data_IF_278985520737
#
_entry.id   IF_278985520737
#
_cell.length_a   1.000
_cell.length_b   1.000
_cell.length_c   1.000
_cell.angle_alpha   90.00
_cell.angle_beta   90.00
_cell.angle_gamma   90.00
#
_symmetry.space_group_name_H-M   'P 1'
#
loop_
_entity.id
_entity.type
_entity.pdbx_description
1 polymer ?
#
# COMPACT_ATOMS: atom_id res chain seq x y z
N UNK A 1 -12.06 3.93 -38.22
CA UNK A 1 -11.58 2.52 -37.61
C UNK A 1 -10.40 3.05 -36.59
N UNK A 2 -10.37 4.51 -36.37
CA UNK A 2 -9.33 4.54 -34.95
C UNK A 2 -9.62 4.84 -33.46
N UNK A 3 -11.66 5.16 -33.59
CA UNK A 3 -11.95 5.23 -32.46
C UNK A 3 -12.38 4.33 -31.78
N UNK A 4 -12.92 2.71 -32.47
CA UNK A 4 -13.61 1.49 -31.92
C UNK A 4 -12.58 1.11 -30.86
N UNK A 5 -10.99 1.18 -31.63
CA UNK A 5 -10.25 0.45 -30.48
C UNK A 5 -9.65 0.99 -29.13
N UNK A 6 -9.62 2.39 -29.61
CA UNK A 6 -9.71 2.88 -27.97
C UNK A 6 -10.65 3.22 -26.98
N UNK A 7 -11.87 2.97 -27.72
CA UNK A 7 -13.09 2.68 -26.55
C UNK A 7 -13.11 1.68 -25.93
N UNK A 8 -12.87 0.30 -26.73
CA UNK A 8 -12.71 -1.12 -26.36
C UNK A 8 -11.97 -0.87 -25.09
N UNK A 9 -10.30 -0.61 -25.36
CA UNK A 9 -9.33 -0.78 -24.04
C UNK A 9 -9.39 0.39 -23.01
N UNK A 10 -10.39 1.73 -22.81
CA UNK A 10 -10.87 2.51 -21.81
C UNK A 10 -12.00 1.78 -20.95
N UNK A 11 -12.77 1.03 -21.82
CA UNK A 11 -14.07 0.29 -21.30
C UNK A 11 -13.10 -1.10 -20.16
N UNK A 12 -12.64 -1.55 -21.26
CA UNK A 12 -11.66 -2.81 -20.11
C UNK A 12 -10.96 -2.30 -18.92
N UNK A 13 -10.38 -1.42 -19.37
CA UNK A 13 -9.73 -0.92 -18.57
C UNK A 13 -10.14 -0.11 -17.51
N UNK A 14 -11.16 0.48 -17.12
CA UNK A 14 -12.32 0.38 -16.22
C UNK A 14 -13.00 -0.69 -15.75
N UNK A 15 -13.29 -1.84 -16.45
CA UNK A 15 -13.61 -3.01 -15.98
C UNK A 15 -12.64 -3.23 -14.75
N UNK A 16 -11.57 -3.39 -15.40
CA UNK A 16 -10.44 -4.26 -14.38
C UNK A 16 -10.36 -3.79 -12.94
N UNK A 17 -10.44 -2.01 -13.20
CA UNK A 17 -10.06 -1.17 -11.99
C UNK A 17 -11.38 -1.35 -11.57
N UNK A 18 -12.56 -1.41 -11.68
CA UNK A 18 -13.34 -1.88 -10.62
C UNK A 18 -13.80 -3.20 -10.10
N UNK A 19 -13.38 -4.15 -10.87
CA UNK A 19 -12.95 -5.62 -10.27
C UNK A 19 -11.73 -5.32 -9.25
N UNK A 20 -10.70 -4.82 -9.43
CA UNK A 20 -9.36 -4.71 -8.48
C UNK A 20 -10.11 -3.79 -7.09
N UNK A 21 -10.79 -3.25 -7.29
CA UNK A 21 -11.71 -2.37 -6.28
C UNK A 21 -13.08 -3.44 -5.26
N UNK A 22 -13.42 -4.14 -5.84
CA UNK A 22 -14.14 -5.20 -5.32
C UNK A 22 -13.22 -6.48 -4.42
N UNK A 23 -12.21 -6.95 -5.38
CA UNK A 23 -11.37 -7.83 -4.66
C UNK A 23 -10.97 -7.09 -3.27
N UNK A 24 -10.57 -6.13 -3.53
CA UNK A 24 -9.39 -5.34 -2.25
C UNK A 24 -10.49 -5.20 -1.49
N UNK A 25 -11.88 -4.42 -1.59
CA UNK A 25 -12.90 -4.37 -0.69
C UNK A 25 -13.05 -5.60 0.06
N UNK A 26 -13.38 -6.82 -0.75
CA UNK A 26 -13.86 -8.45 -0.13
C UNK A 26 -13.16 -8.62 1.23
N UNK A 27 -11.14 -8.54 0.22
CA UNK A 27 -10.42 -8.90 1.09
C UNK A 27 -10.31 -8.20 2.82
N UNK A 28 -9.98 -7.26 2.45
CA UNK A 28 -10.23 -5.93 3.88
C UNK A 28 -11.25 -6.29 4.66
N UNK A 29 -12.72 -6.36 4.25
CA UNK A 29 -13.93 -6.95 4.76
C UNK A 29 -13.46 -8.13 5.51
N UNK A 30 -12.93 -8.98 5.23
CA UNK A 30 -12.50 -10.40 5.45
C UNK A 30 -11.78 -10.31 6.34
N UNK A 31 -10.63 -9.73 6.16
CA UNK A 31 -9.58 -9.43 7.48
C UNK A 31 -9.96 -8.68 8.51
N UNK A 32 -10.40 -7.89 8.84
CA UNK A 32 -10.98 -7.05 9.27
C UNK A 32 -12.47 -7.74 10.34
N UNK A 33 -13.03 -8.37 9.83
CA UNK A 33 -14.07 -8.84 10.14
C UNK A 33 -15.46 -7.62 11.60
N UNK A 34 -15.04 -7.01 10.79
CA UNK A 34 -16.01 -5.54 10.97
C UNK A 34 -16.67 -4.58 10.20
N UNK A 35 -17.18 -3.55 10.28
CA UNK A 35 -17.92 -2.43 9.26
C UNK A 35 -16.07 -2.28 8.81
N UNK A 36 -16.24 -1.97 7.27
CA UNK A 36 -15.26 -1.25 7.38
C UNK A 36 -14.81 0.32 7.23
N UNK A 37 -14.13 0.43 7.59
CA UNK A 37 -13.31 1.87 8.01
C UNK A 37 -14.05 3.20 7.09
N UNK A 38 -13.58 3.78 6.92
CA UNK A 38 -13.20 5.04 5.97
C UNK A 38 -11.12 4.48 5.42
N UNK A 39 -11.23 4.52 3.86
CA UNK A 39 -9.88 4.15 3.61
C UNK A 39 -9.17 4.71 2.01
N UNK A 40 -8.22 4.99 2.40
CA UNK A 40 -7.63 4.86 1.20
C UNK A 40 -6.60 3.65 0.22
N UNK A 41 -6.62 3.33 -0.89
CA UNK A 41 -6.23 2.30 -1.56
C UNK A 41 -4.83 3.00 -2.65
N UNK A 42 -3.61 2.33 -2.75
CA UNK A 42 -2.84 2.77 -4.06
C UNK A 42 -2.49 1.40 -4.35
N UNK A 43 -2.18 0.54 -5.53
CA UNK A 43 -2.00 -0.36 -6.02
C UNK A 43 -0.35 0.14 -6.60
N UNK A 44 0.43 -1.24 -5.79
CA UNK A 44 1.89 -0.94 -6.48
C UNK A 44 2.20 -2.76 -6.54
N UNK A 45 3.17 -3.40 -7.31
CA UNK A 45 3.67 -4.49 -7.73
C UNK A 45 5.10 -4.55 -6.61
N UNK A 46 4.60 -4.51 -5.07
CA UNK A 46 5.63 -4.13 -4.41
C UNK A 46 6.42 -5.34 -3.87
N UNK A 47 6.71 -6.67 -4.54
CA UNK A 47 6.97 -7.89 -4.81
C UNK A 47 8.08 -7.94 -5.71
N UNK A 48 7.19 -7.50 -7.22
CA UNK A 48 8.20 -7.45 -8.50
C UNK A 48 7.13 -9.14 -9.20
N UNK A 49 6.36 -9.53 -8.85
CA UNK A 49 6.20 -10.88 -8.87
C UNK A 49 5.04 -10.58 -10.38
N UNK A 50 4.75 -9.28 -11.08
CA UNK A 50 4.29 -8.89 -12.21
C UNK A 50 2.47 -8.81 -11.54
N UNK A 51 1.87 -8.80 -10.60
CA UNK A 51 0.58 -8.68 -9.72
C UNK A 51 0.71 -7.65 -9.09
N UNK A 52 -0.57 -6.67 -9.19
CA UNK A 52 -0.20 -5.47 -8.05
C UNK A 52 -1.11 -6.26 -6.92
N UNK A 53 0.10 -5.36 -6.27
CA UNK A 53 0.01 -5.69 -4.29
C UNK A 53 -0.76 -4.20 -4.17
N UNK A 54 -1.56 -4.23 -2.76
CA UNK A 54 -2.53 -2.88 -2.48
C UNK A 54 -2.00 -2.44 -1.11
N UNK A 55 -1.78 -1.10 -1.16
CA UNK A 55 -1.23 -0.38 -0.24
C UNK A 55 -2.32 0.17 0.68
N UNK A 56 -2.97 -0.04 1.64
CA UNK A 56 -4.75 0.31 2.16
C UNK A 56 -3.94 1.23 3.59
N UNK A 57 -4.38 2.87 3.41
CA UNK A 57 -4.19 3.57 4.45
C UNK A 57 -5.62 3.70 4.91
N UNK A 58 -5.76 3.50 6.58
CA UNK A 58 -7.19 3.60 7.02
C UNK A 58 -7.19 5.17 7.78
N UNK A 59 -8.23 5.85 6.81
CA UNK A 59 -8.18 6.76 7.09
C UNK A 59 -9.83 7.22 8.27
N UNK A 60 -9.66 6.71 9.12
CA UNK A 60 -10.94 7.06 10.43
C UNK A 60 -10.43 7.10 11.90
N UNK A 61 -10.90 7.41 12.52
CA UNK A 61 -10.53 8.38 13.55
C UNK A 61 -10.22 6.73 14.74
N UNK A 62 -11.03 5.52 14.63
CA UNK A 62 -10.39 4.44 15.48
C UNK A 62 -9.22 3.93 14.91
N UNK A 63 -8.59 4.22 13.90
CA UNK A 63 -7.54 3.41 13.43
C UNK A 63 -6.79 4.63 13.38
N UNK A 64 -6.57 5.44 14.04
CA UNK A 64 -5.82 6.68 13.59
C UNK A 64 -5.17 6.86 15.40
N UNK A 65 -4.02 7.53 15.68
CA UNK A 65 -3.46 8.28 16.72
C UNK A 65 -2.71 9.58 16.47
N UNK A 66 -1.60 10.31 17.78
CA UNK A 66 -0.92 11.50 17.50
C UNK A 66 0.25 10.29 16.50
N UNK A 67 0.24 9.38 16.47
CA UNK A 67 1.47 8.88 15.73
C UNK A 67 1.27 9.03 13.97
N UNK A 68 0.29 8.50 13.57
CA UNK A 68 -0.52 8.41 12.35
C UNK A 68 -1.61 7.80 12.66
N UNK A 69 -1.81 6.90 11.08
CA UNK A 69 -2.70 6.26 10.83
C UNK A 69 -2.52 4.13 10.78
N UNK A 70 -3.12 3.39 10.96
CA UNK A 70 -2.89 2.02 11.01
C UNK A 70 -3.17 1.87 9.59
N UNK A 71 -1.84 1.50 9.05
CA UNK A 71 -2.05 1.02 7.07
C UNK A 71 -1.67 -1.12 7.25
N UNK A 72 -2.45 -1.59 5.94
CA UNK A 72 -1.97 -2.56 5.56
C UNK A 72 -1.26 -2.81 4.47
N UNK A 73 -0.72 -3.59 4.22
CA UNK A 73 -0.30 -4.42 2.89
C UNK A 73 -1.04 -5.52 2.61
N UNK A 74 -1.71 -6.08 1.08
CA UNK A 74 -2.30 -7.17 0.90
C UNK A 74 -1.28 -7.21 -0.38
N UNK A 75 -1.16 -8.84 -0.32
CA UNK A 75 -0.58 -9.11 -1.54
C UNK A 75 -1.24 -9.16 -2.67
N UNK A 76 -1.34 -9.29 -4.29
CA UNK A 76 -1.94 -9.88 -5.15
C UNK A 76 -1.27 -10.80 -5.37
N UNK A 77 -2.76 -11.70 -5.67
CA UNK A 77 -2.89 -12.85 -6.60
C UNK A 77 -3.83 -13.64 -7.49
N UNK A 78 -3.43 -14.02 -8.30
CA UNK A 78 -4.77 -14.53 -9.28
C UNK A 78 -5.91 -14.41 -8.80
N UNK A 79 -6.44 -15.06 -7.50
CA UNK A 79 -7.74 -15.38 -6.60
C UNK A 79 -8.52 -14.12 -5.97
N UNK A 80 -7.38 -12.87 -6.04
CA UNK A 80 -7.90 -11.83 -5.42
C UNK A 80 -6.72 -11.39 -4.47
N UNK A 81 -6.44 -10.78 -3.34
CA UNK A 81 -5.69 -10.06 -2.14
C UNK A 81 -5.56 -11.24 -1.28
N UNK A 82 -4.14 -11.01 -0.82
CA UNK A 82 -3.87 -11.87 0.39
C UNK A 82 -3.54 -10.61 1.58
N UNK A 83 -3.81 -10.73 2.88
CA UNK A 83 -3.20 -10.19 3.80
C UNK A 83 -1.29 -10.48 3.78
N UNK A 84 -1.06 -9.68 3.82
CA UNK A 84 0.22 -9.18 3.91
C UNK A 84 1.46 -8.87 5.35
N UNK A 85 1.02 -7.26 5.19
CA UNK A 85 1.45 -6.85 6.47
C UNK A 85 0.37 -5.74 7.20
N UNK A 86 0.58 -5.21 7.97
CA UNK A 86 0.03 -4.04 9.26
C UNK A 86 1.19 -3.26 9.57
N UNK A 87 0.83 -2.07 9.62
CA UNK A 87 2.09 -0.83 10.09
C UNK A 87 1.00 -0.02 10.84
N UNK A 88 1.06 0.39 12.22
CA UNK A 88 0.03 1.29 12.96
C UNK A 88 -0.10 2.48 13.00
N UNK A 89 0.89 3.01 12.56
CA UNK A 89 1.48 4.78 12.91
C UNK A 89 1.79 5.61 11.56
N UNK A 90 1.51 5.20 10.62
CA UNK A 90 1.93 5.69 9.01
C UNK A 90 1.02 6.69 8.71
N UNK A 91 2.01 7.85 8.30
CA UNK A 91 1.14 9.26 7.93
C UNK A 91 1.85 9.56 6.30
N UNK A 92 1.17 9.74 5.62
CA UNK A 92 1.55 10.68 4.41
C UNK A 92 2.08 11.18 4.01
N UNK A 93 3.17 11.63 2.85
CA UNK A 93 2.60 10.56 2.02
C UNK A 93 3.57 9.48 2.41
N UNK A 94 2.69 8.18 1.31
CA UNK A 94 3.00 7.10 1.39
C UNK A 94 4.31 6.70 -0.09
N UNK A 95 5.87 6.27 0.30
CA UNK A 95 6.59 6.46 -1.12
C UNK A 95 7.42 5.00 -1.28
N UNK A 96 7.64 4.40 -2.46
CA UNK A 96 8.50 3.35 -2.58
C UNK A 96 9.82 3.79 -3.35
N UNK A 97 10.48 3.31 -2.56
CA UNK A 97 11.57 3.21 -2.84
C UNK A 97 12.39 2.50 -4.25
N UNK A 98 13.60 2.30 -5.02
CA UNK A 98 14.18 2.00 -5.66
C UNK A 98 14.63 0.45 -5.17
N UNK A 99 14.92 0.56 -4.16
CA UNK A 99 15.70 -0.38 -3.18
C UNK A 99 14.87 -1.46 -2.82
N UNK A 100 15.09 -2.91 -2.57
CA UNK A 100 14.15 -3.84 -2.12
C UNK A 100 15.13 -4.66 -1.17
N UNK A 101 14.63 -5.06 0.14
CA UNK A 101 14.85 -6.25 0.87
C UNK A 101 13.69 -7.09 1.16
N UNK A 102 14.54 -8.48 1.03
CA UNK A 102 13.78 -10.11 1.24
C UNK A 102 12.54 -10.32 -0.14
N UNK A 103 12.89 -9.36 -1.41
CA UNK A 103 12.04 -9.65 -2.12
C UNK A 103 10.96 -8.04 -2.26
N UNK A 104 11.02 -7.75 -1.67
CA UNK A 104 9.94 -6.60 -1.17
C UNK A 104 10.64 -4.87 -1.55
N UNK A 105 9.71 -4.33 -1.95
CA UNK A 105 10.46 -2.77 -2.37
C UNK A 105 10.21 -2.01 -0.66
N UNK A 106 11.20 -1.43 -0.57
CA UNK A 106 11.24 -0.64 0.61
C UNK A 106 10.62 0.34 0.77
N UNK A 107 9.57 0.86 1.64
CA UNK A 107 8.68 2.13 1.90
C UNK A 107 9.06 2.93 3.13
N UNK A 108 9.05 4.28 2.30
CA UNK A 108 9.21 5.48 3.24
C UNK A 108 7.84 5.84 3.82
N UNK A 109 7.72 5.89 4.59
CA UNK A 109 6.29 6.59 6.06
C UNK A 109 6.66 7.78 6.55
N UNK A 110 6.18 8.62 7.05
CA UNK A 110 5.84 9.81 7.69
C UNK A 110 5.10 8.91 9.41
N UNK A 111 5.78 8.86 10.17
CA UNK A 111 5.43 9.01 11.67
C UNK A 111 5.39 10.07 12.52
N UNK A 112 4.25 10.69 13.26
CA UNK A 112 4.24 11.95 14.31
C UNK A 112 5.70 11.89 15.39
N UNK A 113 5.89 13.22 15.34
CA UNK A 113 6.90 12.99 16.40
C UNK A 113 8.44 12.50 16.12
N UNK A 114 8.80 11.44 14.67
CA UNK A 114 9.51 11.11 14.26
C UNK A 114 10.15 11.38 13.10
N UNK A 115 9.49 11.88 12.46
CA UNK A 115 9.89 12.01 10.92
C UNK A 115 9.31 10.90 10.33
N UNK A 116 9.99 10.72 9.11
CA UNK A 116 10.42 10.14 7.92
C UNK A 116 11.17 8.68 8.08
N UNK A 117 10.32 7.42 8.28
CA UNK A 117 11.28 6.01 8.44
C UNK A 117 11.28 5.33 7.40
N UNK A 118 11.98 4.30 6.94
CA UNK A 118 12.27 3.35 6.22
C UNK A 118 11.24 1.73 6.99
N UNK A 119 10.38 1.02 6.17
CA UNK A 119 9.76 0.23 6.21
C UNK A 119 10.94 -0.54 5.41
N UNK A 120 11.23 -1.78 5.94
CA UNK A 120 11.99 -2.82 4.95
C UNK A 120 11.25 -4.33 5.53
N UNK A 121 11.01 -4.89 4.32
CA UNK A 121 10.44 -6.61 4.57
C UNK A 121 11.48 -7.69 5.15
N UNK A 122 10.80 -7.88 6.63
CA UNK A 122 11.64 -8.59 7.21
C UNK A 122 11.76 -10.57 6.55
N UNK A 123 10.85 -10.67 5.69
CA UNK A 123 10.87 -11.97 4.71
C UNK A 123 9.17 -12.41 5.09
N UNK A 124 8.55 -11.70 5.82
CA UNK A 124 7.04 -12.24 6.14
C UNK A 124 6.15 -10.93 5.90
N UNK A 125 6.71 -9.78 6.71
CA UNK A 125 5.96 -8.61 6.87
C UNK A 125 6.87 -6.98 7.22
N UNK A 126 6.35 -6.15 6.74
CA UNK A 126 7.19 -5.04 6.97
C UNK A 126 6.53 -4.51 8.27
N UNK A 127 7.31 -3.72 9.16
CA UNK A 127 7.34 -3.59 10.79
C UNK A 127 6.19 -3.24 10.95
N UNK A 128 5.50 -3.92 12.17
CA UNK A 128 4.10 -3.16 12.88
C UNK A 128 4.36 -1.44 13.33
N UNK A 129 5.34 -1.57 13.69
CA UNK A 129 5.79 -0.09 14.76
C UNK A 129 7.05 0.70 13.88
N UNK A 130 6.41 1.72 13.40
CA UNK A 130 6.67 2.55 12.19
C UNK A 130 8.01 3.48 12.94
N UNK A 131 7.81 3.51 14.33
CA UNK A 131 8.51 4.69 15.50
C UNK A 131 9.91 4.30 15.65
N UNK A 132 9.91 2.80 15.73
CA UNK A 132 11.39 2.34 16.05
C UNK A 132 11.85 2.24 14.84
N UNK A 133 11.73 2.28 13.50
CA UNK A 133 12.82 1.93 12.50
C UNK A 133 13.35 3.31 12.36
N UNK A 134 14.75 2.57 11.34
CA UNK A 134 15.86 3.36 11.07
C UNK A 134 14.89 5.05 10.49
N UNK A 135 15.40 6.19 10.51
CA UNK A 135 14.94 7.36 9.73
C UNK A 135 15.34 7.05 8.30
N UNK A 136 15.01 7.91 7.32
CA UNK A 136 15.41 7.64 5.65
C UNK A 136 16.81 8.43 5.63
N UNK A 137 17.14 7.80 4.91
CA UNK A 137 18.63 8.86 4.45
C UNK A 137 18.28 9.33 2.92
N UNK A 138 18.83 10.47 2.73
CA UNK A 138 18.71 10.84 1.17
C UNK A 138 19.11 10.18 -0.02
N UNK A 139 19.91 8.96 -0.06
CA UNK A 139 20.40 8.05 -0.97
C UNK A 139 18.80 7.20 -1.38
N UNK A 140 17.95 6.90 -0.45
CA UNK A 140 16.49 6.22 -0.22
C UNK A 140 15.43 7.35 -1.07
N UNK A 141 15.80 8.68 -0.80
CA UNK A 141 14.92 9.47 -1.27
C UNK A 141 15.20 9.92 -3.14
N UNK A 142 16.28 9.25 -3.47
CA UNK A 142 16.85 9.80 -5.10
C UNK A 142 16.56 9.36 -5.83
N UNK A 143 15.41 8.13 -5.54
CA UNK A 143 14.42 7.66 -6.64
C UNK A 143 13.33 6.99 -5.91
N UNK A 144 12.28 8.02 -5.47
CA UNK A 144 11.31 7.21 -5.42
C UNK A 144 9.46 7.55 -5.86
N UNK A 145 9.03 6.59 -6.14
CA UNK A 145 7.72 6.65 -6.34
C UNK A 145 6.07 6.86 -5.49
N UNK A 146 5.76 8.10 -4.97
CA UNK A 146 4.26 8.03 -4.18
C UNK A 146 3.18 7.50 -4.55
N UNK A 147 2.95 6.52 -3.44
CA UNK A 147 1.69 5.44 -4.13
C UNK A 147 0.44 6.44 -3.46
N UNK A 148 0.83 7.44 -2.08
CA UNK A 148 -0.46 8.16 -1.41
C UNK A 148 0.23 9.48 -0.98
N UNK A 149 -0.41 10.55 -1.50
CA UNK A 149 -0.37 12.11 -0.55
C UNK A 149 -0.49 12.24 0.17
#
# INVERSE_FOLDING_TARGET
>A
MRNFLVIFSVLFAYQLHAEENINIKKALAEHLNEQLPNYEVAYFDFNSDGVKDAFIYINDSNWCGSGGCTSFVFSGTTNGFKFQSKSMITNKPILVTSTKTNGWYDLVVNTGGIGQVVLTFDGKSYPLNPSMQPKVKEKQLSSVTTILK
#
